data_IF_213432518655
#
_entry.id   IF_213432518655
#
_cell.length_a   1.000
_cell.length_b   1.000
_cell.length_c   1.000
_cell.angle_alpha   90.00
_cell.angle_beta   90.00
_cell.angle_gamma   90.00
#
_symmetry.space_group_name_H-M   'P 1'
#
loop_
_entity.id
_entity.type
_entity.pdbx_description
1 polymer ?
#
# COMPACT_ATOMS: atom_id res chain seq x y z
N UNK A 1 6.92 -11.47 13.43
CA UNK A 1 6.66 -11.42 11.84
C UNK A 1 7.13 -10.14 12.03
N UNK A 2 7.57 -9.18 11.18
CA UNK A 2 8.09 -8.10 10.90
C UNK A 2 6.79 -7.20 11.82
N UNK A 3 7.54 -5.83 12.14
CA UNK A 3 6.78 -5.17 13.53
C UNK A 3 5.35 -5.08 12.49
N UNK A 4 5.46 -4.34 11.25
CA UNK A 4 4.50 -3.67 10.55
C UNK A 4 3.67 -4.89 10.31
N UNK A 5 3.87 -5.75 10.76
CA UNK A 5 2.58 -7.31 9.99
C UNK A 5 1.69 -7.88 11.49
N UNK A 6 0.50 -7.74 11.61
CA UNK A 6 -0.07 -8.62 12.68
C UNK A 6 -0.55 -9.69 11.74
N UNK A 7 -0.75 -10.93 13.01
CA UNK A 7 -1.22 -11.97 12.98
C UNK A 7 -2.78 -12.32 12.42
N UNK A 8 -3.37 -11.29 12.80
CA UNK A 8 -4.90 -10.89 12.65
C UNK A 8 -5.28 -11.15 11.26
N UNK A 9 -6.32 -11.26 10.55
CA UNK A 9 -6.76 -11.65 9.19
C UNK A 9 -7.51 -10.61 8.78
N UNK A 10 -7.48 -10.08 7.85
CA UNK A 10 -7.97 -9.41 7.26
C UNK A 10 -9.54 -9.57 6.60
N UNK A 11 -10.25 -9.74 7.50
CA UNK A 11 -11.64 -9.59 6.76
C UNK A 11 -12.12 -8.76 5.98
N UNK A 12 -13.09 -8.53 5.41
CA UNK A 12 -13.85 -7.60 4.63
C UNK A 12 -14.40 -6.39 5.94
N UNK A 13 -14.67 -6.77 7.46
CA UNK A 13 -14.63 -5.87 8.49
C UNK A 13 -14.10 -4.94 9.08
N UNK A 14 -14.11 -3.90 8.54
CA UNK A 14 -13.57 -2.48 8.99
C UNK A 14 -13.68 -2.43 10.61
N UNK A 15 -14.51 -2.55 10.82
CA UNK A 15 -14.88 -2.88 12.53
C UNK A 15 -13.48 -2.45 13.26
N UNK A 16 -12.79 -3.77 12.60
CA UNK A 16 -11.64 -4.36 13.69
C UNK A 16 -10.43 -3.30 13.18
N UNK A 17 -10.75 -2.37 12.49
CA UNK A 17 -9.18 -1.57 12.37
C UNK A 17 -9.36 -0.37 12.86
N UNK A 18 -8.31 -0.20 13.71
CA UNK A 18 -7.95 1.02 14.70
C UNK A 18 -7.30 1.73 14.00
N UNK A 19 -7.81 3.18 13.99
CA UNK A 19 -7.72 4.40 13.63
C UNK A 19 -6.80 5.19 14.51
N UNK A 20 -6.57 5.11 15.92
CA UNK A 20 -5.64 5.99 16.24
C UNK A 20 -4.30 6.53 16.01
N UNK A 21 -3.98 7.41 16.60
CA UNK A 21 -2.58 7.39 15.70
C UNK A 21 -1.19 6.81 16.39
N UNK A 22 -1.45 6.26 17.80
CA UNK A 22 -0.70 5.47 18.23
C UNK A 22 -0.68 4.01 16.27
N UNK A 23 -1.87 4.00 16.07
CA UNK A 23 -1.64 2.76 15.00
C UNK A 23 -1.06 3.33 13.47
N UNK A 24 -0.75 4.93 13.33
CA UNK A 24 -0.17 5.21 12.10
C UNK A 24 0.91 5.38 12.72
N UNK A 25 1.56 5.42 13.53
CA UNK A 25 3.38 5.82 14.07
C UNK A 25 3.42 4.32 14.04
N UNK A 26 3.10 3.09 14.30
CA UNK A 26 3.23 1.88 14.32
C UNK A 26 2.12 0.62 13.46
N UNK A 27 2.27 0.86 12.03
CA UNK A 27 1.05 0.32 11.45
C UNK A 27 1.39 -1.42 11.10
N UNK A 28 0.32 -1.64 11.52
CA UNK A 28 0.50 -3.12 11.34
C UNK A 28 -0.51 -3.42 10.10
N UNK A 29 -0.47 -4.38 8.92
CA UNK A 29 -0.97 -4.84 8.17
C UNK A 29 -1.41 -6.28 8.44
N UNK A 30 -2.59 -6.47 8.27
CA UNK A 30 -3.47 -7.75 8.41
C UNK A 30 -3.00 -8.87 7.62
N UNK A 31 -3.22 -10.39 8.05
CA UNK A 31 -2.68 -11.29 7.23
C UNK A 31 -3.96 -11.52 6.20
N UNK A 32 -3.69 -12.00 4.49
CA UNK A 32 -4.76 -12.79 4.07
C UNK A 32 -5.34 -13.66 4.47
N UNK A 33 -6.52 -13.85 4.74
CA UNK A 33 -7.03 -14.84 4.98
C UNK A 33 -7.39 -15.99 3.77
N UNK A 34 -7.13 -15.80 2.92
CA UNK A 34 -7.56 -16.50 1.67
C UNK A 34 -5.93 -18.11 2.06
N UNK A 35 -6.12 -19.06 0.96
CA UNK A 35 -5.05 -20.01 0.70
C UNK A 35 -3.46 -19.34 0.74
N UNK A 36 -2.56 -20.05 1.11
CA UNK A 36 -1.05 -19.62 0.53
C UNK A 36 -1.05 -20.38 -0.30
N UNK A 37 -1.52 -21.12 -0.69
CA UNK A 37 -0.93 -22.01 -2.23
C UNK A 37 -1.64 -21.21 -3.12
N UNK A 38 -0.69 -20.98 -4.19
CA UNK A 38 -1.25 -20.04 -5.63
C UNK A 38 -0.56 -20.43 -6.53
N UNK A 39 -1.39 -20.45 -7.42
CA UNK A 39 -0.47 -20.25 -9.18
C UNK A 39 -0.07 -19.39 -9.76
N UNK A 40 0.92 -19.22 -10.34
CA UNK A 40 1.69 -18.01 -11.04
C UNK A 40 0.91 -17.96 -12.24
N UNK A 41 0.63 -16.37 -12.82
CA UNK A 41 0.29 -16.83 -14.12
C UNK A 41 1.17 -15.49 -15.14
N UNK A 42 0.84 -14.66 -14.24
CA UNK A 42 2.21 -13.70 -15.20
C UNK A 42 3.00 -12.45 -14.01
N UNK A 43 3.89 -12.20 -14.94
CA UNK A 43 4.77 -11.23 -13.79
C UNK A 43 4.39 -9.78 -14.65
N UNK A 44 3.93 -9.10 -13.66
CA UNK A 44 3.46 -7.63 -14.78
C UNK A 44 4.29 -6.83 -14.67
N UNK A 45 5.46 -6.53 -13.57
CA UNK A 45 6.68 -5.41 -13.56
C UNK A 45 7.66 -6.21 -12.53
N UNK A 46 8.71 -5.82 -11.99
CA UNK A 46 9.62 -5.65 -11.17
C UNK A 46 9.99 -4.45 -11.56
N UNK A 47 10.51 -3.86 -10.47
CA UNK A 47 11.13 -2.00 -10.05
C UNK A 47 11.75 -1.93 -8.38
N UNK A 48 11.98 -0.74 -8.62
CA UNK A 48 13.04 -0.52 -7.14
C UNK A 48 12.29 -0.93 -6.11
N UNK A 49 11.07 -1.08 -5.57
CA UNK A 49 10.53 -1.78 -4.67
C UNK A 49 9.80 -2.76 -4.54
N UNK A 50 10.03 -3.67 -5.62
CA UNK A 50 9.85 -5.24 -5.91
C UNK A 50 9.35 -5.45 -6.95
N UNK A 51 8.67 -6.55 -7.22
CA UNK A 51 8.03 -7.38 -8.69
C UNK A 51 6.45 -7.44 -7.95
N UNK A 52 5.56 -6.80 -9.36
CA UNK A 52 3.78 -7.25 -9.19
C UNK A 52 4.30 -8.39 -9.79
N UNK A 53 3.19 -9.54 -9.00
CA UNK A 53 2.94 -11.14 -9.90
C UNK A 53 1.56 -10.98 -9.56
N UNK A 54 0.89 -11.33 -11.25
CA UNK A 54 -0.70 -11.99 -11.13
C UNK A 54 -0.57 -13.57 -10.63
N UNK A 55 -1.54 -13.74 -9.97
CA UNK A 55 -1.51 -14.85 -8.91
C UNK A 55 -3.03 -15.61 -9.34
N UNK A 56 -3.65 -16.55 -9.05
CA UNK A 56 -4.86 -17.33 -8.70
C UNK A 56 -4.70 -18.19 -7.38
N UNK A 57 -5.43 -18.06 -6.45
CA UNK A 57 -5.11 -18.82 -5.00
C UNK A 57 -6.68 -20.07 -5.83
N UNK A 58 -6.40 -21.57 -5.24
CA UNK A 58 -6.93 -22.69 -5.16
C UNK A 58 -7.63 -22.86 -6.26
N UNK A 59 -8.81 -23.35 -6.72
CA UNK A 59 -9.38 -23.44 -8.06
C UNK A 59 -10.32 -22.42 -8.66
N UNK A 60 -10.49 -21.06 -7.57
CA UNK A 60 -11.02 -20.18 -7.77
C UNK A 60 -10.24 -19.50 -9.41
N UNK A 61 -10.79 -19.29 -10.50
CA UNK A 61 -10.21 -18.11 -11.70
C UNK A 61 -9.60 -16.57 -11.26
N UNK A 62 -10.34 -16.74 -9.85
CA UNK A 62 -10.24 -15.05 -9.05
C UNK A 62 -8.47 -14.82 -9.25
N UNK A 63 -8.07 -13.71 -10.10
CA UNK A 63 -7.07 -12.77 -10.28
C UNK A 63 -6.63 -12.23 -9.23
N UNK A 64 -5.25 -12.59 -8.98
CA UNK A 64 -4.72 -11.30 -7.42
C UNK A 64 -3.61 -10.62 -7.86
N UNK A 65 -3.33 -9.65 -7.64
CA UNK A 65 -1.58 -8.75 -7.44
C UNK A 65 -0.90 -9.27 -6.68
N UNK A 66 0.74 -9.93 -6.38
CA UNK A 66 0.94 -9.82 -5.10
C UNK A 66 2.15 -8.96 -5.39
N UNK A 67 2.51 -7.98 -4.47
CA UNK A 67 3.41 -7.39 -4.42
C UNK A 67 4.17 -7.32 -3.32
N UNK A 68 5.73 -7.79 -3.20
CA UNK A 68 7.19 -8.45 -2.36
C UNK A 68 7.68 -6.38 -1.43
N UNK A 69 7.47 -6.46 -0.53
CA UNK A 69 8.40 -5.52 0.17
C UNK A 69 8.20 -4.32 -0.11
N UNK A 70 6.50 -3.87 -0.19
CA UNK A 70 5.72 -3.19 0.52
C UNK A 70 4.95 -2.87 1.40
N UNK A 71 4.95 -3.80 2.17
CA UNK A 71 4.04 -3.98 3.37
C UNK A 71 3.60 -2.85 4.58
N UNK A 72 5.07 -1.62 4.40
CA UNK A 72 4.86 -0.86 5.45
C UNK A 72 3.65 0.12 4.78
N UNK A 73 3.87 0.89 3.74
CA UNK A 73 3.12 1.42 2.85
C UNK A 73 1.92 1.17 2.72
N UNK A 74 1.59 -0.15 2.30
CA UNK A 74 -0.13 -0.91 2.43
C UNK A 74 -0.70 -0.75 3.99
N UNK A 75 0.02 -0.78 5.27
CA UNK A 75 -0.70 -0.94 5.98
C UNK A 75 -0.76 0.68 6.84
N UNK A 76 -0.30 1.83 5.94
CA UNK A 76 -1.07 3.21 6.39
C UNK A 76 -2.21 3.41 5.15
N UNK A 77 -1.62 2.78 4.32
CA UNK A 77 -3.30 2.75 3.27
C UNK A 77 -4.30 2.68 4.05
N UNK A 78 -4.55 1.21 4.57
CA UNK A 78 -5.45 0.94 5.24
C UNK A 78 -5.96 1.33 6.04
N UNK A 79 -5.38 2.16 6.91
CA UNK A 79 -5.65 3.69 8.01
C UNK A 79 -6.82 4.44 7.56
N UNK A 80 -5.35 5.02 6.47
CA UNK A 80 -5.81 6.57 5.60
C UNK A 80 -7.87 6.01 5.46
N UNK A 81 -7.61 4.70 4.57
CA UNK A 81 -9.18 4.70 3.84
C UNK A 81 -10.13 4.09 5.09
N UNK A 82 -9.89 3.75 6.29
CA UNK A 82 -10.97 3.52 7.50
C UNK A 82 -10.79 4.81 7.62
N UNK A 83 -10.33 5.49 7.89
CA UNK A 83 -9.95 6.98 8.67
C UNK A 83 -11.14 7.68 7.62
N UNK A 84 -11.16 7.58 6.43
CA UNK A 84 -11.78 8.30 5.57
C UNK A 84 -13.22 8.03 5.17
N UNK A 85 -13.31 6.53 5.81
CA UNK A 85 -14.61 5.93 5.44
C UNK A 85 -15.78 6.44 6.65
N UNK A 86 -14.86 6.62 7.66
CA UNK A 86 -15.74 6.78 9.29
C UNK A 86 -15.43 8.31 9.53
N UNK A 87 -15.12 9.31 8.64
CA UNK A 87 -15.13 9.91 8.55
C UNK A 87 -16.49 10.79 7.82
N UNK A 88 -17.55 11.34 9.52
CA UNK A 88 -19.01 11.88 9.24
C UNK A 88 -18.85 13.01 8.48
N UNK A 89 -17.10 13.45 8.09
CA UNK A 89 -17.16 14.83 7.40
C UNK A 89 -15.86 14.73 6.74
N UNK A 90 -15.90 15.78 5.67
CA UNK A 90 -14.27 16.22 5.03
C UNK A 90 -13.20 16.28 5.80
N UNK A 91 -12.55 15.25 5.43
CA UNK A 91 -11.22 15.55 6.00
C UNK A 91 -10.64 16.77 5.50
N UNK A 92 -10.39 17.70 6.21
CA UNK A 92 -9.04 18.94 5.55
C UNK A 92 -8.17 18.31 5.81
N UNK A 93 -6.93 18.75 4.99
CA UNK A 93 -5.34 18.99 4.56
C UNK A 93 -4.96 20.15 4.14
N UNK A 94 -3.63 20.74 4.45
CA UNK A 94 -3.26 21.55 3.98
C UNK A 94 -2.39 21.85 2.25
N UNK A 95 -2.97 22.81 1.92
CA UNK A 95 -2.82 22.70 0.25
C UNK A 95 -1.50 22.39 -0.31
N UNK A 96 -0.46 23.31 1.06
CA UNK A 96 1.33 23.08 0.32
C UNK A 96 2.14 22.50 1.33
N UNK A 97 2.43 22.04 1.00
CA UNK A 97 3.79 20.91 1.59
C UNK A 97 5.24 21.70 2.02
N UNK A 98 5.84 21.87 3.18
CA UNK A 98 7.00 22.48 3.47
C UNK A 98 8.34 21.82 4.40
N UNK A 99 7.31 20.67 5.02
CA UNK A 99 8.41 19.92 5.80
C UNK A 99 8.13 18.46 6.31
N UNK A 100 8.42 17.68 6.95
CA UNK A 100 8.20 16.47 7.14
C UNK A 100 7.30 16.33 8.62
N UNK A 101 7.26 17.19 9.16
CA UNK A 101 6.29 17.53 10.67
C UNK A 101 4.72 17.74 9.24
N UNK A 102 4.79 18.49 8.50
CA UNK A 102 3.82 18.69 7.96
C UNK A 102 2.99 17.64 7.62
N UNK A 103 3.81 16.58 6.96
CA UNK A 103 3.25 15.41 6.37
C UNK A 103 2.99 14.57 7.71
N UNK A 104 3.52 14.22 8.88
CA UNK A 104 2.97 13.35 9.65
C UNK A 104 1.26 14.24 10.17
N UNK A 105 1.47 15.52 10.13
CA UNK A 105 0.17 16.08 10.89
C UNK A 105 -0.93 15.69 9.55
N UNK A 106 -0.90 15.93 8.19
CA UNK A 106 -1.57 15.44 7.58
C UNK A 106 -1.83 14.33 7.56
N UNK A 107 -0.94 13.16 7.92
CA UNK A 107 -1.37 11.43 8.21
C UNK A 107 -2.42 11.68 9.66
N UNK A 108 -2.35 12.51 10.82
CA UNK A 108 -1.98 12.51 11.74
C UNK A 108 -3.98 12.79 12.02
N UNK A 109 -4.23 13.82 10.91
CA UNK A 109 -5.80 13.92 10.45
C UNK A 109 -6.89 13.28 9.92
N UNK A 110 -5.46 11.97 9.65
CA UNK A 110 -6.98 10.36 9.56
C UNK A 110 -6.85 9.88 10.38
N UNK A 111 -6.56 10.11 11.46
CA UNK A 111 -6.68 9.07 13.34
C UNK A 111 -7.58 9.87 13.64
N UNK A 112 -8.35 8.74 14.40
CA UNK A 112 -9.45 9.15 15.36
C UNK A 112 -8.59 10.72 16.18
N UNK A 113 -7.98 10.64 17.03
CA UNK A 113 -7.62 11.99 17.55
C UNK A 113 -7.64 13.68 16.43
N UNK A 114 -6.65 13.26 15.51
CA UNK A 114 -6.73 14.18 14.24
C UNK A 114 -8.39 14.57 13.72
N UNK A 115 -9.10 13.82 13.63
CA UNK A 115 -10.58 13.86 13.49
C UNK A 115 -11.26 14.81 14.47
N UNK A 116 -11.27 14.08 15.28
CA UNK A 116 -12.21 14.66 16.95
C UNK A 116 -11.46 16.01 17.05
N UNK A 117 -10.42 16.50 17.04
CA UNK A 117 -9.30 18.10 16.83
C UNK A 117 -9.73 18.43 16.19
N UNK A 118 -9.98 18.50 14.36
CA UNK A 118 -10.12 18.64 13.22
C UNK A 118 -9.16 19.78 13.73
N UNK A 119 -7.60 19.03 12.99
CA UNK A 119 -6.54 19.64 13.42
C UNK A 119 -5.83 21.20 12.62
N UNK A 120 -7.00 21.05 11.29
CA UNK A 120 -6.62 22.08 10.48
C UNK A 120 -8.00 22.60 10.32
N UNK A 121 -9.15 22.56 11.07
CA UNK A 121 -10.29 23.33 10.81
C UNK A 121 -9.74 24.96 10.70
N UNK A 122 -9.63 25.58 10.93
CA UNK A 122 -9.12 26.75 11.32
C UNK A 122 -8.50 27.74 10.48
N UNK A 123 -7.70 26.44 9.31
CA UNK A 123 -6.73 27.33 8.13
C UNK A 123 -8.10 27.83 7.27
N UNK A 124 -7.50 28.85 6.45
CA UNK A 124 -8.39 29.48 5.45
C UNK A 124 -9.05 28.47 4.63
N UNK A 125 -10.24 28.32 3.34
CA UNK A 125 -10.85 27.52 2.68
C UNK A 125 -10.00 27.24 1.66
N UNK A 126 -9.11 28.43 1.12
CA UNK A 126 -8.04 28.44 -0.38
C UNK A 126 -6.63 27.68 0.21
N UNK A 127 -6.40 27.36 1.61
CA UNK A 127 -5.51 26.88 2.04
C UNK A 127 -5.73 24.86 2.31
N UNK A 128 -6.68 24.86 1.98
CA UNK A 128 -7.19 23.52 2.57
C UNK A 128 -8.11 22.81 1.37
N UNK A 129 -7.02 21.32 1.36
CA UNK A 129 -7.93 20.54 0.92
C UNK A 129 -8.65 19.56 1.25
N UNK A 130 -9.74 19.10 0.36
CA UNK A 130 -10.20 17.91 1.07
C UNK A 130 -9.59 16.46 0.38
N UNK A 131 -9.00 16.00 1.19
CA UNK A 131 -8.61 14.70 0.14
C UNK A 131 -10.02 13.79 -0.47
N UNK A 132 -10.51 13.81 -1.66
CA UNK A 132 -11.28 13.20 -2.27
C UNK A 132 -10.53 11.81 -2.31
N UNK A 133 -11.11 11.07 -1.94
CA UNK A 133 -11.08 9.89 -2.05
C UNK A 133 -10.84 9.02 -3.69
N UNK A 134 -9.75 8.82 -4.26
CA UNK A 134 -10.26 8.47 -5.68
C UNK A 134 -11.15 7.58 -5.58
N UNK A 135 -11.84 7.76 -6.86
CA UNK A 135 -13.49 6.60 -6.97
C UNK A 135 -12.85 5.24 -6.77
N UNK A 136 -11.83 4.80 -6.31
CA UNK A 136 -10.64 3.36 -6.48
C UNK A 136 -9.50 3.32 -6.26
N UNK A 137 -9.23 2.78 -5.28
CA UNK A 137 -8.22 2.40 -4.84
C UNK A 137 -7.97 1.32 -5.27
N UNK A 138 -7.10 0.43 -5.62
CA UNK A 138 -6.49 -0.76 -5.43
C UNK A 138 -6.84 -1.61 -4.29
N UNK A 139 -7.88 -2.53 -3.87
CA UNK A 139 -8.04 -3.44 -2.87
C UNK A 139 -7.00 -3.75 -1.90
N UNK A 140 -6.62 -3.57 -1.23
CA UNK A 140 -5.61 -4.49 -0.18
C UNK A 140 -6.40 -6.05 0.38
N UNK A 141 -5.55 -6.80 0.38
CA UNK A 141 -6.27 -7.91 1.13
C UNK A 141 -5.58 -8.72 2.24
N UNK A 142 -4.30 -7.95 2.43
CA UNK A 142 -3.42 -8.01 3.30
C UNK A 142 -2.75 -8.97 3.02
N UNK A 143 -1.43 -9.43 4.29
CA UNK A 143 0.24 -9.74 3.86
C UNK A 143 -0.26 -11.31 3.70
N UNK A 144 0.52 -12.45 2.96
CA UNK A 144 0.84 -13.36 2.60
C UNK A 144 2.94 -14.03 3.06
N UNK A 145 2.95 -15.21 3.23
CA UNK A 145 4.17 -15.64 3.44
C UNK A 145 4.53 -16.27 2.56
N UNK A 146 5.32 -16.07 1.63
CA UNK A 146 5.73 -17.04 0.27
C UNK A 146 7.07 -17.58 0.66
N UNK A 147 7.31 -18.98 0.34
CA UNK A 147 8.68 -19.78 0.49
C UNK A 147 9.32 -18.95 -0.62
N UNK A 148 10.97 -18.64 -0.78
CA UNK A 148 11.55 -18.38 -1.44
C UNK A 148 12.06 -19.32 -2.51
N UNK A 149 11.83 -20.43 -2.52
CA UNK A 149 11.39 -21.61 -3.78
C UNK A 149 10.36 -21.34 -4.86
N UNK A 150 9.48 -20.44 -4.41
CA UNK A 150 8.28 -20.26 -5.19
C UNK A 150 8.39 -18.79 -6.03
N UNK A 151 9.54 -18.11 -5.69
CA UNK A 151 10.19 -17.11 -5.99
C UNK A 151 11.61 -17.37 -6.84
N UNK A 152 12.35 -17.60 -6.60
CA UNK A 152 13.59 -18.11 -7.21
C UNK A 152 13.62 -18.08 -8.74
N UNK A 153 12.27 -18.41 -9.52
CA UNK A 153 12.39 -18.32 -10.79
C UNK A 153 12.12 -16.59 -11.56
N UNK A 154 12.29 -16.29 -10.61
CA UNK A 154 12.27 -14.19 -10.71
C UNK A 154 13.54 -13.91 -10.98
N UNK A 155 14.56 -14.89 -9.95
CA UNK A 155 15.67 -14.16 -10.29
C UNK A 155 16.53 -14.00 -11.47
N UNK A 156 16.22 -14.79 -12.83
CA UNK A 156 16.50 -14.45 -14.01
C UNK A 156 15.97 -13.25 -14.56
N UNK A 157 14.98 -12.80 -14.09
CA UNK A 157 14.45 -10.94 -14.62
C UNK A 157 15.08 -10.14 -13.72
N UNK A 158 15.03 -10.71 -12.09
CA UNK A 158 15.85 -9.41 -11.60
C UNK A 158 17.15 -9.23 -12.01
N UNK A 159 18.07 -10.59 -12.46
CA UNK A 159 19.48 -10.26 -12.91
C UNK A 159 18.95 -9.27 -14.33
N UNK A 160 18.63 -9.43 -15.30
CA UNK A 160 17.98 -8.90 -16.47
C UNK A 160 18.13 -7.28 -16.13
N UNK A 161 17.32 -7.06 -15.37
CA UNK A 161 17.25 -5.60 -14.88
C UNK A 161 18.11 -5.11 -13.84
N UNK A 162 18.80 -5.69 -13.00
CA UNK A 162 20.14 -5.06 -12.63
C UNK A 162 21.66 -4.76 -13.84
N UNK A 163 21.51 -5.52 -14.44
CA UNK A 163 22.37 -5.25 -15.76
C UNK A 163 21.66 -3.88 -16.70
N UNK A 164 20.52 -3.42 -16.34
CA UNK A 164 19.81 -2.50 -17.24
C UNK A 164 19.71 -1.07 -16.38
N UNK A 165 20.21 -1.32 -15.14
CA UNK A 165 20.40 -0.19 -14.11
C UNK A 165 21.58 0.38 -13.60
N UNK A 166 21.36 1.43 -14.86
CA UNK A 166 22.68 2.18 -14.43
C UNK A 166 23.82 2.60 -13.48
N UNK A 167 24.90 2.17 -13.70
CA UNK A 167 26.45 2.31 -12.25
C UNK A 167 26.12 3.26 -11.29
N UNK A 168 25.55 2.80 -10.34
CA UNK A 168 25.04 4.45 -8.79
C UNK A 168 24.04 3.97 -8.45
N UNK A 169 22.65 3.19 -9.08
CA UNK A 169 21.68 2.66 -8.24
C UNK A 169 21.95 0.96 -7.51
N UNK A 170 21.34 1.27 -6.11
CA UNK A 170 21.33 -0.77 -5.61
C UNK A 170 20.26 -1.25 -6.41
N UNK A 171 20.98 -2.80 -7.52
CA UNK A 171 20.09 -3.53 -7.74
C UNK A 171 19.48 -4.02 -6.93
N UNK A 172 18.53 -4.81 -7.04
CA UNK A 172 17.14 -5.57 -6.45
C UNK A 172 17.90 -6.93 -6.40
N UNK A 173 18.14 -7.37 -4.43
CA UNK A 173 18.44 -8.52 -4.23
C UNK A 173 17.75 -9.56 -4.78
N UNK A 174 18.24 -11.00 -5.49
CA UNK A 174 17.53 -12.28 -6.00
C UNK A 174 16.80 -12.60 -4.76
N UNK A 175 15.95 -13.73 -5.10
CA UNK A 175 15.04 -14.18 -3.95
C UNK A 175 16.37 -15.89 -3.45
N UNK A 176 16.17 -16.05 -2.70
CA UNK A 176 16.73 -17.28 -2.19
C UNK A 176 15.92 -18.32 -1.40
N UNK A 177 16.41 -19.59 -2.54
CA UNK A 177 15.61 -20.92 -2.06
C UNK A 177 14.72 -21.34 -0.68
N UNK A 178 15.70 -20.86 0.29
CA UNK A 178 15.55 -21.26 1.62
C UNK A 178 15.02 -20.14 2.55
N UNK A 179 14.78 -18.79 2.02
CA UNK A 179 14.35 -18.04 2.81
C UNK A 179 12.87 -18.13 2.99
N UNK A 180 12.18 -16.80 3.51
CA UNK A 180 10.49 -16.72 3.50
C UNK A 180 10.48 -15.26 2.90
N UNK A 181 9.38 -15.06 2.12
CA UNK A 181 9.35 -13.87 1.83
C UNK A 181 8.03 -13.03 2.03
N UNK A 182 7.64 -11.71 2.71
CA UNK A 182 6.31 -11.51 2.56
C UNK A 182 5.49 -10.38 1.75
N UNK A 183 4.55 -10.37 1.03
CA UNK A 183 4.06 -10.19 -0.19
C UNK A 183 2.86 -9.33 0.54
N UNK A 184 2.45 -8.69 0.02
CA UNK A 184 0.78 -8.03 -0.33
C UNK A 184 0.06 -8.51 -1.62
N UNK A 185 -1.27 -8.73 -0.61
CA UNK A 185 -1.84 -9.87 -2.01
C UNK A 185 -3.35 -8.10 -2.21
N UNK A 186 -3.20 -7.86 -3.17
CA UNK A 186 -4.16 -6.83 -4.26
C UNK A 186 -4.87 -7.42 -5.30
N UNK A 187 -6.00 -6.87 -5.23
CA UNK A 187 -7.07 -6.68 -6.36
C UNK A 187 -5.92 -6.80 -7.80
N UNK A 188 -6.47 -7.94 -8.58
CA UNK A 188 -5.95 -7.54 -10.16
C UNK A 188 -6.58 -6.33 -11.15
N UNK A 189 -5.66 -5.85 -11.35
CA UNK A 189 -6.47 -4.85 -12.05
C UNK A 189 -5.94 -5.23 -13.74
N UNK A 190 -6.85 -5.84 -14.41
CA UNK A 190 -6.50 -6.12 -16.03
C UNK A 190 -5.89 -4.75 -16.71
N UNK A 191 -4.32 -4.83 -17.51
CA UNK A 191 -4.37 -3.78 -18.06
C UNK A 191 -5.00 -3.23 -18.85
N UNK A 192 -5.42 -1.81 -19.38
CA UNK A 192 -5.96 -1.15 -19.60
C UNK A 192 -5.43 -0.12 -20.20
N UNK A 193 -5.72 0.62 -21.18
CA UNK A 193 -5.23 2.14 -21.74
C UNK A 193 -4.92 3.12 -20.25
N UNK A 194 -3.59 3.18 -20.28
CA UNK A 194 -3.29 4.61 -19.28
C UNK A 194 -4.08 5.60 -19.44
N UNK A 195 -4.98 6.10 -18.68
CA UNK A 195 -5.63 7.28 -18.51
C UNK A 195 -5.24 7.91 -17.59
N UNK A 196 -4.85 9.41 -17.95
CA UNK A 196 -3.69 10.17 -17.33
C UNK A 196 -4.52 11.13 -16.04
N UNK A 197 -5.47 11.27 -16.30
CA UNK A 197 -6.18 11.72 -15.49
C UNK A 197 -6.85 10.89 -14.45
N UNK A 198 -7.35 9.59 -13.88
CA UNK A 198 -6.97 8.99 -13.18
C UNK A 198 -6.14 8.82 -12.00
N UNK A 199 -4.68 8.38 -13.26
CA UNK A 199 -3.30 8.63 -12.52
C UNK A 199 -2.99 9.65 -11.89
N UNK A 200 -3.09 10.76 -12.46
CA UNK A 200 -2.67 12.03 -11.82
C UNK A 200 -3.40 12.35 -10.33
N UNK A 201 -4.42 12.17 -10.59
CA UNK A 201 -5.51 12.09 -9.17
C UNK A 201 -5.38 11.11 -7.86
N UNK A 202 -4.92 10.20 -8.16
CA UNK A 202 -3.86 9.00 -7.28
C UNK A 202 -2.75 9.57 -6.92
N UNK A 203 -1.93 9.87 -8.01
CA UNK A 203 -0.75 10.61 -7.51
C UNK A 203 -1.37 11.69 -6.45
N UNK A 204 -1.75 12.79 -6.90
CA UNK A 204 -2.14 14.05 -6.41
C UNK A 204 -2.66 13.62 -4.60
N UNK A 205 -3.54 12.69 -4.75
CA UNK A 205 -3.81 11.97 -3.30
C UNK A 205 -2.71 11.42 -2.35
N UNK A 206 -1.88 10.68 -3.11
CA UNK A 206 -0.86 10.24 -2.23
C UNK A 206 0.41 11.10 -1.67
N UNK A 207 0.25 12.04 -2.48
CA UNK A 207 0.65 13.29 -2.28
C UNK A 207 0.52 14.38 -1.11
N UNK A 208 -1.36 14.33 -1.09
CA UNK A 208 -1.98 15.09 -0.69
C UNK A 208 -1.95 14.59 1.14
N UNK A 209 -1.97 13.32 1.24
CA UNK A 209 -1.64 12.78 2.39
C UNK A 209 -0.41 12.41 3.33
N UNK A 210 0.28 12.85 2.37
CA UNK A 210 2.16 12.80 2.59
C UNK A 210 2.30 11.32 2.64
N UNK A 211 2.39 10.54 1.57
CA UNK A 211 3.06 9.43 1.53
C UNK A 211 4.15 9.33 1.15
N UNK A 212 5.05 10.13 0.41
CA UNK A 212 6.34 9.94 0.02
C UNK A 212 7.15 9.57 1.77
N UNK A 213 6.83 9.81 2.53
CA UNK A 213 7.84 9.20 3.65
C UNK A 213 6.76 8.18 4.51
N UNK A 214 6.27 7.46 4.56
CA UNK A 214 5.60 6.51 5.26
C UNK A 214 6.81 5.03 5.04
#
# INVERSE_FOLDING_TARGET
LPPFLSADRMYDDDDLVTCGWKNFLSPKLRRFPGDTKFDVQEILSVGGGGGFIQVTFGDDATEYALKVREARTAAVLEKVQVGLRRAGHPISVPSCQITRRDMLRRLYAFSNEGRDTKVFGNLPTKQRLAPVFPTRTQKCFGWLRIPGNRLIMYNKQIDSMNQAVQQGSPGLEPFKADQYYFSIVYEHIPQAPLQTKPVQHQLSFFNSIGFMFC
#
